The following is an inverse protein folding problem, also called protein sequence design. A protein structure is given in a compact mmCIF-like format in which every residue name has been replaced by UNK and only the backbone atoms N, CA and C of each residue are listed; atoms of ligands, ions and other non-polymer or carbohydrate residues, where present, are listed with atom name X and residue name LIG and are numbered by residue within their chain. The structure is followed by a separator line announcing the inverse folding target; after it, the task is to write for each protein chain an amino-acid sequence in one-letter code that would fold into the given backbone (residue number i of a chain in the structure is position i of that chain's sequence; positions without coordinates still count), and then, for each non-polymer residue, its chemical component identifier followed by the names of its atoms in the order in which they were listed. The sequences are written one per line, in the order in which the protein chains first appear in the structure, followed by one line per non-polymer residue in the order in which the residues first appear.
data_IF_942533229789
#
_entry.id   IF_942533229789
#
_cell.length_a   1.000
_cell.length_b   1.000
_cell.length_c   1.000
_cell.angle_alpha   90.00
_cell.angle_beta   90.00
_cell.angle_gamma   90.00
#
_symmetry.space_group_name_H-M   'P 1'
#
loop_
_entity.id
_entity.type
_entity.pdbx_description
1 polymer ?
#
# COMPACT_ATOMS: atom_id res chain seq x y z
N UNK A 1 -38.26 5.40 -21.70
CA UNK A 1 -37.76 4.40 -22.54
C UNK A 1 -36.47 3.79 -21.37
N UNK A 2 -36.34 2.97 -20.63
CA UNK A 2 -35.33 2.36 -19.76
C UNK A 2 -34.30 1.84 -20.67
N UNK A 3 -33.26 2.26 -20.66
CA UNK A 3 -32.00 1.91 -20.85
C UNK A 3 -31.79 0.28 -20.36
N UNK A 4 -31.37 -0.31 -21.27
CA UNK A 4 -31.06 -1.92 -20.74
C UNK A 4 -29.71 -1.90 -20.05
N UNK A 5 -29.12 -3.26 -18.83
CA UNK A 5 -28.41 -3.65 -18.67
C UNK A 5 -26.77 -2.96 -19.27
N UNK A 6 -25.79 -2.83 -19.24
CA UNK A 6 -24.41 -2.51 -20.04
C UNK A 6 -24.23 -4.03 -20.12
N UNK A 7 -23.95 -4.73 -21.27
CA UNK A 7 -23.54 -5.80 -21.82
C UNK A 7 -21.99 -5.76 -21.11
N UNK A 8 -22.23 -6.91 -20.10
CA UNK A 8 -20.77 -7.22 -19.25
C UNK A 8 -20.13 -8.19 -20.41
N UNK A 9 -19.31 -7.62 -20.83
CA UNK A 9 -18.06 -8.30 -22.02
C UNK A 9 -17.75 -8.91 -21.59
N UNK A 10 -18.10 -10.50 -22.27
CA UNK A 10 -17.72 -12.07 -21.40
C UNK A 10 -16.30 -12.06 -21.89
N UNK A 11 -15.70 -11.68 -21.09
CA UNK A 11 -13.90 -12.21 -21.36
C UNK A 11 -13.67 -13.38 -21.91
N UNK A 12 -13.20 -13.19 -23.30
CA UNK A 12 -13.04 -14.84 -23.93
C UNK A 12 -11.83 -15.96 -22.93
N UNK A 13 -11.80 -16.64 -22.51
CA UNK A 13 -11.35 -17.35 -22.19
C UNK A 13 -10.46 -18.31 -23.01
N UNK A 14 -9.16 -17.35 -22.74
CA UNK A 14 -7.98 -18.37 -23.45
C UNK A 14 -8.44 -20.02 -23.48
N UNK A 15 -7.84 -20.36 -25.27
CA UNK A 15 -7.98 -21.91 -25.65
C UNK A 15 -7.18 -22.58 -24.51
N UNK A 16 -7.55 -24.08 -24.20
CA UNK A 16 -6.69 -24.51 -23.36
C UNK A 16 -4.55 -24.69 -23.92
N UNK A 17 -4.65 -24.49 -25.14
CA UNK A 17 -3.17 -24.31 -26.06
C UNK A 17 -2.85 -23.04 -26.10
N UNK A 18 -3.29 -21.86 -25.88
CA UNK A 18 -2.81 -20.87 -25.79
C UNK A 18 -2.49 -20.29 -24.32
N UNK A 19 -3.20 -20.77 -23.33
CA UNK A 19 -2.67 -20.96 -21.90
C UNK A 19 -1.45 -21.71 -21.66
N UNK A 20 -1.40 -22.59 -22.11
CA UNK A 20 -0.41 -23.99 -22.05
C UNK A 20 1.01 -22.73 -22.63
N UNK A 21 0.97 -22.69 -23.94
CA UNK A 21 1.83 -21.56 -24.62
C UNK A 21 2.56 -20.42 -23.79
N UNK A 22 1.39 -19.43 -22.98
CA UNK A 22 1.73 -18.43 -22.39
C UNK A 22 2.18 -18.78 -21.15
N UNK A 23 1.99 -20.07 -20.19
CA UNK A 23 2.44 -20.46 -19.10
C UNK A 23 3.91 -20.99 -19.35
N UNK A 24 4.19 -21.42 -20.48
CA UNK A 24 5.69 -22.40 -20.66
C UNK A 24 6.51 -21.22 -21.07
N UNK A 25 5.96 -20.10 -21.75
CA UNK A 25 6.74 -18.33 -22.03
C UNK A 25 6.82 -18.14 -20.84
N UNK A 26 5.90 -17.88 -20.06
CA UNK A 26 6.15 -16.82 -18.17
C UNK A 26 7.18 -17.84 -17.12
N UNK A 27 7.50 -19.44 -17.39
CA UNK A 27 8.50 -19.87 -17.35
C UNK A 27 9.92 -19.74 -16.20
N UNK A 28 10.25 -19.21 -17.60
CA UNK A 28 11.93 -18.59 -17.37
C UNK A 28 12.25 -17.24 -16.27
N UNK A 29 10.68 -16.40 -16.44
CA UNK A 29 10.64 -15.67 -15.41
C UNK A 29 10.33 -15.79 -13.69
N UNK A 30 9.51 -17.13 -14.06
CA UNK A 30 8.94 -17.29 -12.78
C UNK A 30 10.20 -18.15 -12.09
N UNK A 31 11.32 -18.90 -12.80
CA UNK A 31 12.46 -19.35 -12.22
C UNK A 31 13.19 -18.73 -11.80
N UNK A 32 13.77 -17.18 -12.53
CA UNK A 32 14.41 -16.67 -12.35
C UNK A 32 14.20 -15.69 -10.93
N UNK A 33 12.75 -15.16 -11.05
CA UNK A 33 12.60 -14.32 -9.54
C UNK A 33 12.06 -15.53 -8.36
N UNK A 34 11.75 -16.92 -8.35
CA UNK A 34 11.63 -17.78 -7.54
C UNK A 34 12.41 -17.73 -6.37
N UNK A 35 12.20 -17.01 -4.74
CA UNK A 35 12.79 -17.36 -3.54
C UNK A 35 13.76 -15.73 -3.56
N UNK A 36 13.74 -14.83 -4.77
CA UNK A 36 13.75 -13.17 -4.01
C UNK A 36 12.92 -12.90 -3.21
N UNK A 37 13.59 -11.82 -3.07
CA UNK A 37 12.39 -10.46 -2.36
C UNK A 37 12.39 -9.92 -2.95
N UNK A 38 11.46 -8.75 -3.14
CA UNK A 38 10.69 -7.94 -3.67
C UNK A 38 10.06 -7.02 -3.38
N UNK A 39 10.12 -5.68 -3.12
CA UNK A 39 10.06 -4.47 -2.57
C UNK A 39 8.85 -3.85 -2.84
N UNK A 40 7.96 -4.02 -3.14
CA UNK A 40 6.57 -3.16 -3.26
C UNK A 40 6.21 -2.40 -2.44
N UNK A 41 6.13 -0.81 -3.11
CA UNK A 41 5.65 0.63 -2.41
C UNK A 41 4.61 1.02 -3.08
N UNK A 42 3.77 1.44 -2.26
CA UNK A 42 2.16 2.40 -3.15
C UNK A 42 2.02 3.46 -1.60
N UNK A 43 1.12 4.27 -2.09
CA UNK A 43 0.61 5.35 -1.40
C UNK A 43 -0.79 4.92 -0.57
N UNK A 44 -0.84 5.52 0.34
CA UNK A 44 -1.75 5.48 0.96
C UNK A 44 -3.37 5.50 0.12
N UNK A 45 -3.22 6.15 -0.94
CA UNK A 45 -4.32 6.61 -1.72
C UNK A 45 -4.65 5.24 -2.30
N UNK A 46 -3.65 3.91 -2.91
CA UNK A 46 -4.17 2.81 -3.39
C UNK A 46 -5.09 1.58 -2.53
N UNK A 47 -4.62 2.17 -1.12
CA UNK A 47 -5.59 1.77 -0.25
C UNK A 47 -7.25 1.92 -0.15
N UNK A 48 -7.34 2.99 -0.38
CA UNK A 48 -8.42 3.43 -0.22
C UNK A 48 -9.54 2.97 -2.03
N UNK A 49 -8.55 2.81 -3.19
CA UNK A 49 -8.90 2.16 -4.34
C UNK A 49 -10.09 1.15 -4.67
N UNK A 50 -10.64 1.23 -4.92
CA UNK A 50 -11.97 0.14 -5.31
C UNK A 50 -11.36 -1.30 -5.63
N UNK A 51 -9.86 -0.85 -6.50
CA UNK A 51 -8.77 -1.88 -7.36
C UNK A 51 -8.17 -2.38 -6.47
N UNK A 52 -7.78 -2.16 -5.03
CA UNK A 52 -6.79 -2.28 -4.12
C UNK A 52 -6.52 -3.79 -4.33
N UNK A 53 -8.49 -5.00 -4.29
CA UNK A 53 -8.61 -5.86 -3.84
C UNK A 53 -8.07 -6.61 -5.14
N UNK A 54 -7.43 -6.01 -6.76
CA UNK A 54 -7.03 -6.90 -7.54
C UNK A 54 -5.16 -6.68 -7.31
N UNK A 55 -5.07 -5.69 -6.35
CA UNK A 55 -3.24 -5.30 -6.35
C UNK A 55 -3.19 -6.87 -5.15
N UNK A 56 -3.79 -6.75 -3.98
CA UNK A 56 -3.79 -7.92 -3.34
C UNK A 56 -3.89 -9.62 -4.18
N UNK A 57 -4.67 -9.29 -5.04
CA UNK A 57 -4.55 -10.97 -6.10
C UNK A 57 -3.24 -11.13 -6.59
N UNK A 58 -3.05 -9.96 -6.97
CA UNK A 58 -1.63 -10.08 -7.46
C UNK A 58 -0.28 -10.50 -6.76
N UNK A 59 -0.58 -9.70 -6.07
CA UNK A 59 0.47 -10.06 -4.62
C UNK A 59 0.22 -11.54 -4.11
N UNK A 60 -0.56 -11.93 -3.67
CA UNK A 60 -0.57 -13.08 -3.40
C UNK A 60 -0.39 -14.55 -4.73
N UNK A 61 -0.64 -14.22 -5.87
CA UNK A 61 0.31 -14.49 -7.09
C UNK A 61 1.53 -14.93 -6.77
N UNK A 62 2.45 -13.50 -6.83
CA UNK A 62 3.52 -13.55 -6.49
C UNK A 62 4.44 -14.51 -5.11
N UNK A 63 3.31 -14.24 -4.21
CA UNK A 63 3.67 -15.02 -3.33
C UNK A 63 3.53 -16.92 -3.66
N UNK A 64 2.30 -17.20 -4.41
CA UNK A 64 2.33 -18.32 -4.23
C UNK A 64 3.57 -19.16 -5.10
N UNK A 65 3.65 -18.10 -6.53
CA UNK A 65 4.97 -18.14 -7.11
C UNK A 65 6.50 -18.92 -6.69
N UNK A 66 6.65 -18.24 -5.26
CA UNK A 66 7.70 -18.49 -4.63
C UNK A 66 8.16 -16.92 -4.07
N UNK A 67 8.07 -15.89 -4.36
CA UNK A 67 8.05 -14.36 -4.46
C UNK A 67 8.39 -14.11 -2.71
N UNK A 68 9.38 -14.05 -1.89
CA UNK A 68 9.17 -13.29 -0.80
C UNK A 68 8.53 -11.66 -0.82
N UNK A 69 7.83 -11.22 -0.51
CA UNK A 69 7.08 -9.76 -0.61
C UNK A 69 7.60 -9.29 0.67
N UNK A 70 8.16 -7.66 1.13
CA UNK A 70 8.26 -6.61 1.78
C UNK A 70 7.17 -5.70 1.51
N UNK A 71 6.03 -5.41 1.80
CA UNK A 71 5.21 -4.08 1.30
C UNK A 71 5.33 -2.90 2.44
N UNK A 72 5.98 -1.79 1.64
CA UNK A 72 5.65 -0.65 1.77
C UNK A 72 4.57 -0.07 1.81
N UNK A 73 3.40 0.77 2.66
CA UNK A 73 2.63 1.67 1.92
C UNK A 73 2.56 3.04 2.96
N UNK A 74 2.20 3.52 2.40
CA UNK A 74 1.88 5.40 2.48
C UNK A 74 0.21 5.20 3.28
N UNK A 75 0.41 6.71 4.32
CA UNK A 75 -1.43 6.38 4.79
C UNK A 75 -1.53 8.21 5.20
N UNK A 76 -1.13 9.24 3.93
CA UNK A 76 -1.00 9.92 3.71
C UNK A 76 -2.73 10.69 4.05
N UNK A 77 -3.17 10.26 2.66
CA UNK A 77 -4.64 10.32 2.99
C UNK A 77 -5.69 10.14 4.25
N UNK A 78 -5.43 9.12 4.56
CA UNK A 78 -5.55 8.83 6.06
C UNK A 78 -5.18 9.22 7.30
N UNK A 79 -3.82 9.80 7.22
CA UNK A 79 -3.99 10.63 8.41
C UNK A 79 -4.61 12.37 8.15
N UNK A 80 -4.95 12.81 6.75
CA UNK A 80 -5.64 14.16 6.27
C UNK A 80 -6.91 13.82 6.69
N UNK A 81 -7.47 12.70 6.66
CA UNK A 81 -8.58 12.34 7.01
C UNK A 81 -8.94 12.46 7.96
N UNK A 82 -8.00 11.88 9.45
CA UNK A 82 -8.31 12.07 10.52
C UNK A 82 -7.74 13.67 11.03
N UNK A 83 -6.84 13.97 10.58
CA UNK A 83 -7.09 15.93 11.50
C UNK A 83 -7.96 16.40 10.74
N UNK A 84 -8.71 16.46 9.83
CA UNK A 84 -10.35 17.02 9.34
C UNK A 84 -10.80 16.88 9.90
N UNK A 85 -11.24 15.43 10.52
CA UNK A 85 -12.55 14.75 11.55
C UNK A 85 -12.11 15.44 12.77
N UNK A 86 -10.83 15.99 13.35
CA UNK A 86 -10.45 16.60 14.33
C UNK A 86 -10.73 18.06 14.61
N UNK A 87 -10.59 18.86 13.40
CA UNK A 87 -10.59 20.22 12.72
C UNK A 87 -9.12 20.81 13.12
N UNK A 88 -7.99 19.58 12.98
CA UNK A 88 -6.18 19.71 12.95
C UNK A 88 -6.36 20.36 11.55
N UNK A 89 -5.63 21.40 11.26
CA UNK A 89 -5.44 21.89 10.36
C UNK A 89 -3.62 21.53 9.66
N UNK A 90 -3.99 20.74 8.93
CA UNK A 90 -2.44 19.75 7.97
C UNK A 90 -1.86 20.88 7.93
N UNK A 91 0.11 21.21 8.41
CA UNK A 91 0.90 22.11 8.41
C UNK A 91 1.77 21.84 7.72
N UNK A 92 2.56 22.36 6.52
CA UNK A 92 3.63 21.77 5.80
C UNK A 92 5.06 22.42 5.93
N UNK A 93 6.47 22.66 6.22
CA UNK A 93 7.39 23.27 5.93
C UNK A 93 8.51 22.58 4.92
N UNK A 94 8.57 23.47 3.82
CA UNK A 94 9.49 23.13 2.77
C UNK A 94 8.78 21.10 2.42
N UNK A 95 7.60 21.17 2.21
CA UNK A 95 7.27 20.06 1.68
C UNK A 95 7.21 19.05 3.15
N UNK A 96 7.53 18.90 4.10
CA UNK A 96 7.47 18.40 4.94
C UNK A 96 6.81 18.35 6.00
N UNK A 97 5.45 17.42 6.13
CA UNK A 97 4.16 17.71 7.50
C UNK A 97 4.92 18.25 8.81
N UNK A 98 4.42 19.26 9.32
CA UNK A 98 4.84 19.38 10.70
C UNK A 98 4.13 18.72 11.29
N UNK A 99 5.29 17.78 12.52
CA UNK A 99 4.37 16.81 13.39
C UNK A 99 4.54 16.87 14.77
N UNK A 100 3.72 17.24 15.01
CA UNK A 100 3.24 17.81 16.02
C UNK A 100 3.10 16.40 17.36
N UNK A 101 2.36 16.45 18.35
CA UNK A 101 2.05 15.20 19.12
C UNK A 101 0.91 14.62 18.51
N UNK A 102 0.10 15.69 18.52
CA UNK A 102 -2.03 15.81 17.46
C UNK A 102 -1.45 15.53 16.61
N UNK A 103 -0.81 15.71 15.58
CA UNK A 103 -0.03 14.85 14.21
C UNK A 103 0.08 13.82 14.29
N UNK A 104 1.26 13.54 15.03
CA UNK A 104 1.55 11.55 15.50
C UNK A 104 0.95 10.75 15.55
N UNK A 105 -0.01 11.46 16.46
CA UNK A 105 -1.37 10.21 17.35
C UNK A 105 -2.15 9.89 15.75
N UNK A 106 -2.39 10.88 14.85
CA UNK A 106 -3.53 10.66 13.61
C UNK A 106 -2.56 10.03 12.84
N UNK A 107 -1.05 10.24 12.81
CA UNK A 107 -0.17 9.30 11.96
C UNK A 107 -0.10 8.09 12.57
N UNK A 108 -0.02 7.66 13.86
CA UNK A 108 0.09 6.05 14.64
C UNK A 108 -1.21 5.45 14.15
N UNK A 109 -2.31 5.98 14.15
CA UNK A 109 -3.90 5.55 14.04
C UNK A 109 -3.84 5.01 12.42
N UNK A 110 -3.33 6.12 11.18
CA UNK A 110 -3.82 5.84 10.34
C UNK A 110 -3.25 4.77 9.65
N UNK A 111 -1.31 4.62 10.11
CA UNK A 111 -0.68 3.69 9.98
C UNK A 111 -1.36 2.05 10.41
N UNK A 112 -1.61 2.12 11.78
CA UNK A 112 -2.01 0.69 12.52
C UNK A 112 -3.59 0.39 11.40
N UNK A 113 -4.34 1.22 11.29
CA UNK A 113 -5.29 0.67 10.61
C UNK A 113 -5.24 0.44 8.83
N UNK A 114 -4.58 1.08 7.98
CA UNK A 114 -4.05 0.87 7.02
C UNK A 114 -3.35 -0.88 7.32
N UNK A 115 -2.46 -0.67 8.05
CA UNK A 115 -1.48 -1.97 8.33
C UNK A 115 -2.45 -3.61 8.50
N UNK A 116 -3.44 -2.80 9.39
CA UNK A 116 -4.49 -4.28 9.95
C UNK A 116 -5.28 -4.68 8.70
N UNK A 117 -5.95 -4.00 7.72
CA UNK A 117 -6.76 -3.57 7.08
C UNK A 117 -5.79 -4.88 5.66
N UNK A 118 -4.44 -4.43 5.51
CA UNK A 118 -3.56 -5.24 4.03
C UNK A 118 -3.40 -6.34 5.10
N UNK A 119 -3.38 -6.88 6.27
CA UNK A 119 -3.03 -8.03 6.99
C UNK A 119 -4.45 -8.41 6.51
N UNK A 120 -5.58 -8.09 6.88
CA UNK A 120 -6.55 -9.28 6.71
C UNK A 120 -6.89 -9.33 5.91
N UNK A 121 -6.95 -8.73 4.29
CA UNK A 121 -6.93 -8.90 2.82
C UNK A 121 -6.00 -10.33 2.59
N UNK A 122 -5.10 -10.08 3.12
CA UNK A 122 -3.63 -10.84 2.44
C UNK A 122 -3.88 -12.65 3.20
N UNK A 123 -4.65 -12.30 4.69
CA UNK A 123 -4.68 -13.32 5.54
C UNK A 123 -5.98 -13.85 5.61
N UNK A 124 -7.10 -13.84 4.89
CA UNK A 124 -8.73 -14.37 4.80
C UNK A 124 -8.56 -14.61 3.69
N UNK A 125 -7.66 -13.65 2.68
CA UNK A 125 -7.91 -14.48 0.81
C UNK A 125 -9.10 -13.59 0.62
N UNK A 126 -8.98 -13.42 -0.47
CA UNK A 126 -10.37 -12.57 -1.74
C UNK A 126 -11.52 -14.07 -2.18
N UNK A 127 -12.49 -13.65 -1.55
CA UNK A 127 -13.51 -14.82 -1.68
C UNK A 127 -14.31 -13.82 -3.21
N UNK A 128 -14.31 -15.05 -3.91
CA UNK A 128 -14.78 -14.62 -5.50
C UNK A 128 -13.60 -14.16 -6.25
N UNK A 129 -12.11 -14.78 -6.06
CA UNK A 129 -11.07 -14.21 -6.89
C UNK A 129 -10.48 -15.83 -6.98
N UNK A 130 -9.40 -15.85 -8.31
CA UNK A 130 -8.66 -16.88 -8.82
C UNK A 130 -7.91 -17.40 -7.58
N UNK A 131 -7.37 -16.38 -6.55
CA UNK A 131 -6.77 -16.59 -5.36
C UNK A 131 -7.64 -17.27 -3.87
N UNK A 132 -8.91 -17.13 -4.47
CA UNK A 132 -9.45 -17.91 -2.82
C UNK A 132 -9.28 -18.95 -2.59
N UNK A 133 -8.83 -19.14 -1.20
CA UNK A 133 -8.47 -19.71 -0.22
C UNK A 133 -6.72 -19.82 -0.26
N UNK A 134 -6.34 -18.74 -1.06
CA UNK A 134 -4.93 -18.40 -0.63
C UNK A 134 -4.86 -17.86 0.78
N UNK A 135 -4.20 -17.91 1.55
CA UNK A 135 -3.44 -17.85 2.59
C UNK A 135 -2.58 -17.44 3.12
N UNK A 136 -1.81 -16.04 3.15
CA UNK A 136 -0.47 -15.70 3.27
C UNK A 136 -0.70 -15.13 4.63
N UNK A 137 0.74 -15.89 5.38
CA UNK A 137 1.12 -15.28 6.64
C UNK A 137 1.59 -14.03 6.61
N UNK A 138 1.24 -12.73 6.51
CA UNK A 138 1.93 -11.40 7.27
C UNK A 138 2.06 -11.31 8.40
N UNK A 139 4.33 -10.56 8.46
CA UNK A 139 4.42 -10.37 9.72
C UNK A 139 4.52 -9.19 9.62
N UNK A 140 4.46 -7.88 10.53
CA UNK A 140 5.29 -6.85 10.73
C UNK A 140 5.60 -6.44 12.09
N UNK A 141 6.81 -5.76 11.67
CA UNK A 141 7.60 -5.44 12.89
C UNK A 141 7.90 -3.94 13.00
N UNK A 142 8.92 -3.77 14.44
CA UNK A 142 9.44 -2.26 14.73
C UNK A 142 10.10 -1.93 13.58
N UNK A 143 10.32 -2.08 12.35
CA UNK A 143 11.26 -1.80 11.31
C UNK A 143 11.67 -0.06 11.18
N UNK A 144 10.09 0.10 11.33
CA UNK A 144 9.92 2.00 11.25
C UNK A 144 9.95 2.17 12.32
N UNK A 145 10.25 3.41 12.78
CA UNK A 145 9.52 4.56 14.40
C UNK A 145 9.37 5.74 14.00
N UNK A 146 8.35 5.81 14.61
CA UNK A 146 7.90 7.60 14.58
C UNK A 146 8.14 8.61 15.37
N UNK A 147 8.52 9.83 15.34
CA UNK A 147 8.82 10.66 16.55
C UNK A 147 8.29 11.76 16.09
N UNK A 148 7.96 12.78 16.83
CA UNK A 148 7.71 14.20 16.40
C UNK A 148 8.73 14.76 15.90
N UNK A 149 8.60 15.69 14.80
CA UNK A 149 9.37 16.17 14.23
C UNK A 149 8.87 17.94 14.32
N UNK A 150 9.34 18.17 15.21
CA UNK A 150 9.09 19.67 15.57
C UNK A 150 9.68 20.80 14.21
N UNK A 151 8.81 21.86 14.44
CA UNK A 151 9.42 23.12 13.43
C UNK A 151 11.00 23.01 13.93
N UNK A 152 11.76 23.54 13.04
CA UNK A 152 13.08 23.33 12.73
C UNK A 152 13.51 25.40 13.24
N UNK A 153 12.77 25.64 14.59
CA UNK A 153 13.47 27.48 14.12
C UNK A 153 14.96 27.46 13.66
N UNK A 154 14.76 28.11 12.49
CA UNK A 154 16.31 28.50 11.83
C UNK A 154 16.50 29.60 13.22
N UNK A 155 17.39 29.49 13.81
CA UNK A 155 18.05 30.45 14.90
C UNK A 155 18.54 31.24 13.36
N UNK A 156 18.52 32.44 13.20
CA UNK A 156 19.14 33.28 12.20
C UNK A 156 20.08 33.51 12.97
N UNK A 157 22.17 32.90 12.70
CA UNK A 157 22.92 33.25 13.23
C UNK A 157 22.72 34.75 13.22
N UNK A 158 23.22 34.87 14.42
CA UNK A 158 23.58 36.71 15.30
C UNK A 158 24.90 36.81 13.94
N UNK A 159 25.15 37.62 13.53
CA UNK A 159 26.51 38.52 12.58
C UNK A 159 27.60 38.38 14.37
N UNK A 160 28.52 38.17 13.92
CA UNK A 160 29.29 38.33 14.91
C UNK A 160 29.48 40.07 15.27
N UNK A 161 29.70 41.01 16.49
CA UNK A 161 29.30 42.28 16.68
C UNK A 161 30.88 42.63 15.58
N UNK A 162 30.92 44.07 15.41
CA UNK A 162 32.00 44.65 14.24
C UNK A 162 33.38 44.88 15.53
N UNK A 163 34.18 44.73 14.82
CA UNK A 163 35.47 45.12 15.55
C UNK A 163 35.53 46.21 16.03
#
# INVERSE_FOLDING_TARGET
MPRGPPHIETAVSPSPESFVAFFRAASPYIHAHRGRTFVVQFGGEAVEDPRFNNLVQDLALLSSLGIRLVLVHGVRPQIDSRLAARGIPARFHLGLRVTDDAVLTAAKEAAGAARVEIESLLSMGLTNSPMAGARIRVASGNFVTARPVGVRSTTAATPPPPA
#
